data_IF_528678052468
#
_entry.id   IF_528678052468
#
_cell.length_a   1.000
_cell.length_b   1.000
_cell.length_c   1.000
_cell.angle_alpha   90.00
_cell.angle_beta   90.00
_cell.angle_gamma   90.00
#
_symmetry.space_group_name_H-M   'P 1'
#
loop_
_entity.id
_entity.type
_entity.pdbx_description
1 polymer ?
#
# COMPACT_ATOMS: atom_id res chain seq x y z
N UNK A 1 -7.64 68.33 20.03
CA UNK A 1 -6.72 67.37 20.31
C UNK A 1 -7.36 65.77 20.09
N UNK A 2 -7.40 65.44 18.65
CA UNK A 2 -7.69 64.31 18.56
C UNK A 2 -7.06 63.34 18.15
N UNK A 3 -7.79 62.17 19.47
CA UNK A 3 -7.01 60.35 19.12
C UNK A 3 -6.90 59.92 17.83
N UNK A 4 -5.78 59.47 17.49
CA UNK A 4 -5.67 58.49 16.67
C UNK A 4 -5.30 57.27 16.94
N UNK A 5 -6.02 56.30 17.65
CA UNK A 5 -6.22 54.75 18.09
C UNK A 5 -5.79 54.09 17.10
N UNK A 6 -4.38 53.93 16.81
CA UNK A 6 -3.70 52.83 15.96
C UNK A 6 -4.27 51.75 16.52
N UNK A 7 -5.16 50.78 15.12
CA UNK A 7 -5.50 49.91 15.16
C UNK A 7 -4.46 48.84 15.14
N UNK A 8 -4.08 47.70 16.04
CA UNK A 8 -3.46 46.61 15.64
C UNK A 8 -4.02 45.62 14.80
N UNK A 9 -3.03 45.06 14.13
CA UNK A 9 -3.45 44.31 12.50
C UNK A 9 -3.54 43.30 13.07
N UNK A 10 -4.90 42.58 13.04
CA UNK A 10 -5.27 41.00 13.12
C UNK A 10 -4.25 40.54 12.55
N UNK A 11 -4.05 39.38 14.08
CA UNK A 11 -3.02 37.97 13.21
C UNK A 11 -3.31 37.22 11.94
N UNK A 12 -2.50 37.01 10.67
CA UNK A 12 -2.88 36.36 10.10
C UNK A 12 -2.67 34.76 10.11
N UNK A 13 -4.13 34.33 10.24
CA UNK A 13 -4.32 32.83 10.46
C UNK A 13 -3.81 31.84 9.70
N UNK A 14 -2.85 30.88 9.71
CA UNK A 14 -1.91 29.78 8.94
C UNK A 14 -3.24 29.53 8.08
N UNK A 15 -2.58 29.22 6.72
CA UNK A 15 -3.55 28.23 6.03
C UNK A 15 -3.34 27.00 6.57
N UNK A 16 -4.80 26.36 6.62
CA UNK A 16 -4.34 25.24 6.56
C UNK A 16 -3.61 24.30 6.06
N UNK A 17 -3.21 22.97 6.83
CA UNK A 17 -1.90 22.20 5.68
C UNK A 17 -2.19 21.41 5.37
N UNK A 18 -1.47 21.34 3.73
CA UNK A 18 -2.47 20.44 2.95
C UNK A 18 -2.37 18.52 3.90
N UNK A 19 -3.41 17.98 3.15
CA UNK A 19 -3.47 16.82 3.19
C UNK A 19 -2.23 15.80 3.41
N UNK A 20 -1.73 14.98 4.06
CA UNK A 20 -0.56 14.32 4.22
C UNK A 20 -1.13 12.71 3.10
N UNK A 21 0.00 13.26 1.82
CA UNK A 21 -0.40 12.24 0.52
C UNK A 21 0.41 11.41 0.92
N UNK A 22 0.09 9.66 0.47
CA UNK A 22 0.64 8.79 0.17
C UNK A 22 1.03 8.53 -1.29
N UNK A 23 2.36 8.97 -1.42
CA UNK A 23 2.89 8.55 -3.03
C UNK A 23 3.02 7.45 -3.61
N UNK A 24 2.98 5.92 -2.42
CA UNK A 24 2.47 4.52 -2.95
C UNK A 24 1.23 4.22 -3.48
N UNK A 25 0.24 4.91 -2.42
CA UNK A 25 -1.23 4.69 -2.76
C UNK A 25 -2.05 6.55 -2.63
N UNK A 26 -1.92 7.22 -4.10
CA UNK A 26 -2.50 8.48 -3.84
C UNK A 26 -3.96 8.57 -4.10
N UNK A 27 -4.51 7.24 -4.03
CA UNK A 27 -6.13 7.48 -4.74
C UNK A 27 -6.72 6.68 -3.38
N UNK A 28 -5.81 5.99 -2.18
CA UNK A 28 -6.35 5.68 -1.04
C UNK A 28 -7.34 3.84 -1.24
N UNK A 29 -6.08 3.31 -2.12
CA UNK A 29 -6.84 1.80 -2.85
C UNK A 29 -6.85 0.83 -1.14
N UNK A 30 -6.29 1.03 -0.72
CA UNK A 30 -6.48 0.37 0.65
C UNK A 30 -7.30 0.83 1.18
N UNK A 31 -8.32 2.00 1.57
CA UNK A 31 -9.61 2.36 2.16
C UNK A 31 -10.69 1.69 1.34
N UNK A 32 -10.86 1.13 -0.09
CA UNK A 32 -12.15 0.43 -0.67
C UNK A 32 -11.80 -0.72 -0.97
N UNK A 33 -10.77 -1.32 0.38
CA UNK A 33 -10.89 -2.91 0.25
C UNK A 33 -11.37 -3.41 1.10
N UNK A 34 -12.08 -4.71 1.49
CA UNK A 34 -13.02 -5.45 2.58
C UNK A 34 -11.78 -5.55 3.49
N UNK A 35 -11.75 -5.83 4.94
CA UNK A 35 -10.98 -6.88 5.32
C UNK A 35 -10.15 -8.07 4.72
N UNK A 36 -10.95 -9.17 4.40
CA UNK A 36 -10.93 -9.64 3.63
C UNK A 36 -10.49 -9.56 2.34
N UNK A 37 -10.29 -8.85 1.62
CA UNK A 37 -9.31 -8.17 0.19
C UNK A 37 -8.42 -7.61 1.29
N UNK A 38 -8.07 -7.11 2.09
CA UNK A 38 -6.49 -6.59 2.39
C UNK A 38 -6.18 -8.44 2.76
N UNK A 39 -6.64 -9.11 3.90
CA UNK A 39 -6.52 -10.62 4.27
C UNK A 39 -5.46 -11.22 3.10
N UNK A 40 -6.41 -11.26 2.14
CA UNK A 40 -6.17 -12.31 0.87
C UNK A 40 -4.72 -11.60 0.20
N UNK A 41 -4.79 -9.87 0.01
CA UNK A 41 -3.61 -9.34 -0.61
C UNK A 41 -2.49 -9.64 0.17
N UNK A 42 -2.25 -9.46 1.54
CA UNK A 42 -1.30 -9.91 2.59
C UNK A 42 -0.51 -10.83 2.46
N UNK A 43 -1.16 -11.96 2.79
CA UNK A 43 -1.08 -13.52 2.43
C UNK A 43 -0.19 -13.73 1.10
N UNK A 44 -0.86 -13.32 -0.09
CA UNK A 44 -0.33 -13.01 -1.32
C UNK A 44 1.32 -12.47 -1.61
N UNK A 45 1.23 -11.11 -0.93
CA UNK A 45 2.27 -10.42 -0.85
C UNK A 45 3.46 -11.37 0.01
N UNK A 46 2.94 -11.75 1.25
CA UNK A 46 3.85 -12.22 2.23
C UNK A 46 4.58 -13.67 1.18
N UNK A 47 3.39 -14.49 0.92
CA UNK A 47 4.08 -15.50 0.15
C UNK A 47 4.79 -15.08 -1.33
N UNK A 48 4.90 -14.18 -1.71
CA UNK A 48 5.43 -14.17 -3.18
C UNK A 48 7.33 -13.06 -2.19
N UNK A 49 6.89 -12.14 -1.35
CA UNK A 49 8.42 -12.04 -0.92
C UNK A 49 9.23 -13.07 -0.28
N UNK A 50 8.51 -13.63 0.61
CA UNK A 50 9.22 -14.91 1.37
C UNK A 50 10.08 -16.33 0.58
N UNK A 51 8.84 -16.60 -0.47
CA UNK A 51 8.91 -17.71 -0.90
C UNK A 51 9.36 -17.48 -2.92
N UNK A 52 8.90 -16.77 -3.29
CA UNK A 52 9.02 -16.70 -4.57
C UNK A 52 10.46 -15.66 -5.19
N UNK A 53 10.21 -14.41 -4.10
CA UNK A 53 11.74 -13.43 -4.66
C UNK A 53 12.89 -13.86 -4.25
N UNK A 54 13.18 -14.99 -3.37
CA UNK A 54 14.43 -15.67 -3.58
C UNK A 54 14.85 -16.84 -4.45
N UNK A 55 13.83 -17.05 -4.95
CA UNK A 55 13.95 -18.21 -6.17
C UNK A 55 13.96 -17.61 -7.24
N UNK A 56 13.46 -16.66 -7.73
CA UNK A 56 13.03 -15.81 -9.39
C UNK A 56 14.38 -15.66 -9.75
N UNK A 57 15.58 -15.10 -9.27
CA UNK A 57 17.39 -14.92 -9.97
C UNK A 57 17.38 -15.90 -10.77
N UNK A 58 17.53 -17.27 -10.05
CA UNK A 58 18.24 -18.46 -10.51
C UNK A 58 16.99 -19.12 -11.04
N UNK A 59 15.28 -19.09 -10.91
CA UNK A 59 15.07 -19.89 -11.93
C UNK A 59 14.85 -18.98 -13.11
N UNK A 60 14.64 -17.74 -13.56
CA UNK A 60 14.33 -17.09 -14.38
C UNK A 60 15.79 -17.73 -15.53
N UNK A 61 17.58 -17.15 -14.44
CA UNK A 61 18.31 -17.45 -15.36
C UNK A 61 18.30 -18.80 -15.92
N UNK A 62 18.27 -19.84 -15.14
CA UNK A 62 18.16 -21.19 -15.45
C UNK A 62 16.91 -21.99 -16.57
N UNK A 63 15.79 -21.14 -16.10
CA UNK A 63 14.30 -21.41 -16.80
C UNK A 63 13.96 -23.02 -16.23
N UNK A 64 14.31 -22.45 -14.90
CA UNK A 64 13.78 -24.13 -14.12
C UNK A 64 12.20 -23.17 -13.31
N UNK A 65 11.11 -24.33 -13.29
CA UNK A 65 10.03 -24.11 -12.92
C UNK A 65 9.90 -24.74 -11.86
N UNK A 66 10.19 -24.25 -10.53
CA UNK A 66 9.44 -25.38 -9.38
C UNK A 66 8.16 -25.41 -9.45
N UNK A 67 7.89 -26.80 -9.52
CA UNK A 67 6.68 -27.15 -9.27
C UNK A 67 6.06 -27.38 -8.01
N UNK A 68 6.93 -27.46 -7.15
CA UNK A 68 6.27 -27.04 -5.46
C UNK A 68 5.74 -25.45 -5.23
N UNK A 69 5.90 -24.97 -5.81
CA UNK A 69 5.22 -23.07 -5.78
C UNK A 69 3.42 -23.27 -5.92
N UNK A 70 3.54 -24.40 -7.25
CA UNK A 70 1.73 -24.69 -7.66
C UNK A 70 1.03 -25.58 -6.06
N UNK A 71 1.58 -26.17 -5.29
CA UNK A 71 1.17 -26.75 -3.95
C UNK A 71 1.35 -26.31 -3.13
N UNK A 72 1.91 -25.04 -2.87
CA UNK A 72 2.48 -24.29 -2.41
C UNK A 72 1.25 -23.11 -1.87
N UNK A 73 1.04 -22.72 -3.42
CA UNK A 73 0.06 -21.64 -3.64
C UNK A 73 -1.46 -22.39 -3.47
N UNK A 74 -1.51 -23.76 -4.05
CA UNK A 74 -2.74 -24.19 -3.31
C UNK A 74 -3.05 -24.24 -1.96
N UNK A 75 -2.11 -24.51 -1.23
CA UNK A 75 -2.49 -24.62 0.49
C UNK A 75 -2.44 -23.51 0.94
N UNK A 76 -2.36 -22.43 0.55
CA UNK A 76 -2.63 -21.16 0.83
C UNK A 76 -4.14 -20.42 0.03
N UNK A 77 -4.58 -21.51 -0.24
CA UNK A 77 -5.95 -21.17 -1.53
C UNK A 77 -5.67 -19.74 -2.72
N UNK A 78 -4.67 -19.62 -2.78
CA UNK A 78 -4.13 -18.61 -4.02
C UNK A 78 -4.46 -19.35 -5.29
N UNK A 79 -4.83 -20.45 -5.31
CA UNK A 79 -5.51 -20.93 -6.84
C UNK A 79 -7.17 -21.28 -7.36
N UNK A 80 -7.65 -20.86 -7.92
CA UNK A 80 -8.92 -20.49 -8.48
C UNK A 80 -9.46 -19.45 -7.52
N UNK A 81 -9.32 -18.35 -7.27
CA UNK A 81 -9.78 -17.65 -6.18
C UNK A 81 -11.11 -17.18 -6.25
N UNK A 82 -12.06 -17.19 -7.48
CA UNK A 82 -12.90 -16.77 -7.82
C UNK A 82 -14.24 -18.09 -7.84
N UNK A 83 -13.71 -19.64 -7.77
CA UNK A 83 -14.42 -20.63 -7.79
C UNK A 83 -14.81 -21.47 -6.31
#
# INVERSE_FOLDING_TARGET
MSEHARSTPAGRSRPPAWPKMNWQDPLLLEDELTEEERLVRDTARAYAQDKLLPRVLEATRKEIFHREIMNEMGELGLLGPTI
#
